data_IF_833291015690
#
_entry.id   IF_833291015690
#
_cell.length_a   1.000
_cell.length_b   1.000
_cell.length_c   1.000
_cell.angle_alpha   90.00
_cell.angle_beta   90.00
_cell.angle_gamma   90.00
#
_symmetry.space_group_name_H-M   'P 1'
#
loop_
_entity.id
_entity.type
_entity.pdbx_description
1 polymer ?
#
# COMPACT_ATOMS: atom_id res chain seq x y z
N UNK A 1 0.74 -8.81 14.66
CA UNK A 1 -0.22 -9.43 13.36
C UNK A 1 0.81 -9.80 12.04
N UNK A 2 1.08 -9.87 10.95
CA UNK A 2 1.72 -9.81 10.07
C UNK A 2 0.85 -9.59 8.72
N UNK A 3 0.52 -8.66 8.21
CA UNK A 3 -0.58 -8.23 7.14
C UNK A 3 0.42 -7.76 5.55
N UNK A 4 0.26 -8.38 4.82
CA UNK A 4 0.38 -7.68 3.45
C UNK A 4 -0.74 -7.21 2.23
N UNK A 5 -1.06 -5.95 2.29
CA UNK A 5 -2.14 -5.76 1.43
C UNK A 5 -1.84 -5.50 -0.03
N UNK A 6 -2.18 -6.32 -0.84
CA UNK A 6 -1.60 -6.63 -2.17
C UNK A 6 -2.99 -5.46 -3.23
N UNK A 7 -2.60 -4.85 -3.91
CA UNK A 7 -3.47 -3.60 -4.56
C UNK A 7 -2.83 -4.14 -6.03
N UNK A 8 -3.95 -5.03 -6.27
CA UNK A 8 -3.43 -5.58 -7.55
C UNK A 8 -4.40 -5.17 -8.82
N UNK A 9 -3.37 -5.07 -10.14
CA UNK A 9 -4.07 -5.09 -11.37
C UNK A 9 -3.61 -4.90 -12.02
N UNK A 10 -4.48 -4.42 -13.28
CA UNK A 10 -3.68 -4.26 -14.93
C UNK A 10 -2.62 -2.87 -14.74
N UNK A 11 -2.08 -2.74 -15.94
CA UNK A 11 -1.41 -1.66 -16.21
C UNK A 11 -2.43 -0.26 -16.01
N UNK A 12 -1.53 1.07 -15.64
CA UNK A 12 -2.66 2.33 -15.74
C UNK A 12 -4.16 2.03 -15.58
N UNK A 13 -5.09 1.57 -14.13
CA UNK A 13 -5.91 1.07 -13.24
C UNK A 13 -6.08 2.16 -12.15
N UNK A 14 -5.25 2.73 -11.81
CA UNK A 14 -5.28 3.54 -10.70
C UNK A 14 -4.66 3.18 -9.52
N UNK A 15 -3.78 1.74 -9.59
CA UNK A 15 -2.91 1.57 -8.44
C UNK A 15 -2.40 2.73 -7.55
N UNK A 16 -1.38 3.03 -8.20
CA UNK A 16 -0.26 3.95 -7.53
C UNK A 16 -1.20 5.43 -6.67
N UNK A 17 -2.19 5.88 -7.94
CA UNK A 17 -3.12 6.63 -7.49
C UNK A 17 -4.03 5.90 -5.58
N UNK A 18 -4.35 5.34 -6.07
CA UNK A 18 -5.03 4.46 -4.60
C UNK A 18 -4.25 4.78 -3.84
N UNK A 19 -3.19 3.95 -4.00
CA UNK A 19 -2.31 4.04 -2.78
C UNK A 19 -1.62 5.08 -2.34
N UNK A 20 -1.45 5.99 -3.19
CA UNK A 20 -0.91 7.65 -2.95
C UNK A 20 -1.98 8.54 -1.96
N UNK A 21 -3.08 7.87 -1.97
CA UNK A 21 -4.43 8.62 -1.34
C UNK A 21 -4.09 7.58 -0.27
N UNK A 22 -4.21 6.47 -0.12
CA UNK A 22 -3.98 6.44 1.42
C UNK A 22 -2.79 6.77 2.30
N UNK A 23 -1.67 7.02 1.34
CA UNK A 23 -0.54 7.52 2.02
C UNK A 23 -1.02 8.85 2.79
N UNK A 24 -1.89 9.53 1.54
CA UNK A 24 -2.33 11.00 2.53
C UNK A 24 -2.96 11.11 3.21
N UNK A 25 -4.16 10.03 3.63
CA UNK A 25 -5.23 10.13 4.42
C UNK A 25 -4.41 9.56 5.94
N UNK A 26 -3.70 8.61 5.57
CA UNK A 26 -2.26 8.32 6.78
C UNK A 26 -1.57 9.37 6.97
N UNK A 27 -0.95 9.97 6.56
CA UNK A 27 0.05 11.05 6.74
C UNK A 27 -0.73 11.98 7.55
N UNK A 28 -1.69 12.47 7.31
CA UNK A 28 -2.63 13.70 7.78
C UNK A 28 -2.75 13.11 9.02
N UNK A 29 -3.25 12.36 9.52
CA UNK A 29 -3.41 12.03 10.97
C UNK A 29 -2.11 11.84 11.76
N UNK A 30 -1.05 10.78 10.93
CA UNK A 30 0.60 10.54 11.70
C UNK A 30 1.35 11.01 11.22
N UNK A 31 1.73 12.07 10.62
CA UNK A 31 3.29 12.88 10.13
C UNK A 31 3.25 12.55 11.14
N UNK A 32 3.76 12.98 12.47
CA UNK A 32 4.95 13.14 13.07
C UNK A 32 5.54 11.33 13.70
N UNK A 33 5.10 10.39 13.06
CA UNK A 33 5.41 9.26 13.31
C UNK A 33 5.19 8.81 11.58
N UNK A 34 5.39 9.50 11.09
CA UNK A 34 6.28 9.09 9.54
C UNK A 34 7.59 8.99 8.68
N UNK A 35 7.88 8.30 8.02
CA UNK A 35 9.27 8.63 7.83
C UNK A 35 8.61 8.48 6.48
N UNK A 36 9.35 9.43 5.60
CA UNK A 36 8.94 9.22 3.83
C UNK A 36 10.81 9.06 3.37
N UNK A 37 10.96 8.03 2.51
CA UNK A 37 12.18 7.70 1.73
C UNK A 37 11.84 7.86 0.67
N UNK A 38 10.83 8.06 -0.13
CA UNK A 38 10.27 8.57 -1.49
C UNK A 38 8.85 9.02 -1.54
N UNK A 39 8.98 11.18 -2.16
CA UNK A 39 10.06 11.08 -2.53
C UNK A 39 10.67 12.43 -1.44
N UNK A 40 11.74 12.71 -1.89
CA UNK A 40 12.74 13.33 -0.70
C UNK A 40 11.64 14.61 -0.19
N UNK A 41 10.82 15.15 -0.88
CA UNK A 41 9.82 15.99 -0.39
C UNK A 41 8.53 15.69 -0.67
N UNK A 42 7.87 16.03 0.12
CA UNK A 42 6.04 15.65 0.05
C UNK A 42 5.75 16.31 -0.51
N UNK A 43 5.79 17.38 -1.27
CA UNK A 43 5.27 18.14 -2.20
C UNK A 43 5.70 17.75 -3.51
N UNK A 44 6.02 16.90 -3.62
CA UNK A 44 6.43 16.54 -5.47
C UNK A 44 5.59 14.95 -5.20
N UNK A 45 4.66 14.87 -3.86
CA UNK A 45 3.49 13.39 -4.29
C UNK A 45 2.36 14.42 -4.56
N UNK A 46 2.12 15.77 -4.87
CA UNK A 46 1.20 15.98 -5.98
C UNK A 46 1.64 16.02 -7.37
N UNK A 47 2.71 15.27 -7.43
CA UNK A 47 2.96 14.86 -9.21
C UNK A 47 2.37 13.18 -9.35
N UNK A 48 1.53 13.21 -10.37
CA UNK A 48 1.12 11.88 -10.68
C UNK A 48 1.68 10.82 -11.11
N UNK A 49 3.42 11.34 -11.50
CA UNK A 49 4.72 10.81 -11.60
C UNK A 49 5.55 9.95 -10.59
N UNK A 50 5.05 10.84 -9.16
CA UNK A 50 6.06 10.75 -8.12
C UNK A 50 5.43 9.57 -7.27
N UNK A 51 6.12 8.74 -7.50
CA UNK A 51 5.79 7.43 -6.11
C UNK A 51 6.23 7.45 -4.88
N UNK A 52 5.66 6.92 -3.73
CA UNK A 52 5.64 7.08 -2.54
C UNK A 52 5.91 5.80 -2.34
N UNK A 53 7.82 5.60 -1.10
CA UNK A 53 7.69 5.10 -0.20
C UNK A 53 7.93 5.88 1.19
N UNK A 54 7.14 4.68 2.07
CA UNK A 54 7.53 5.44 3.14
C UNK A 54 6.88 4.21 4.45
N UNK A 55 7.24 4.83 6.05
CA UNK A 55 6.41 3.77 6.75
C UNK A 55 6.06 5.15 7.70
N UNK A 56 4.92 4.45 8.58
CA UNK A 56 3.89 5.00 9.18
C UNK A 56 3.44 4.29 10.88
N UNK A 57 4.60 4.88 11.69
CA UNK A 57 4.22 4.13 12.90
C UNK A 57 2.58 4.28 13.55
N UNK A 58 1.34 3.73 13.47
CA UNK A 58 0.34 3.78 14.02
C UNK A 58 -0.12 3.00 15.34
N UNK A 59 -0.08 3.66 16.32
CA UNK A 59 0.09 2.99 17.40
C UNK A 59 1.55 2.28 18.08
N UNK A 60 1.46 0.91 18.35
CA UNK A 60 2.35 0.00 18.33
C UNK A 60 2.89 -0.73 16.68
N UNK A 61 2.18 -0.62 16.10
CA UNK A 61 2.41 -1.03 15.00
C UNK A 61 3.14 -0.45 13.61
N UNK A 62 4.44 -0.71 13.20
CA UNK A 62 4.73 -0.15 11.79
C UNK A 62 4.23 -0.69 10.49
N UNK A 63 4.29 0.46 10.08
CA UNK A 63 3.42 -0.37 8.30
C UNK A 63 4.14 0.69 7.25
N UNK A 64 4.42 -0.02 6.41
CA UNK A 64 4.95 0.12 5.35
C UNK A 64 4.19 0.44 4.21
N UNK A 65 4.36 1.53 3.29
CA UNK A 65 3.82 1.54 2.17
C UNK A 65 5.03 1.50 0.71
N UNK A 66 4.26 0.84 -0.41
CA UNK A 66 4.92 1.28 -1.40
C UNK A 66 3.98 1.62 -2.23
N UNK A 67 4.59 2.47 -3.81
CA UNK A 67 3.34 2.50 -4.69
C UNK A 67 3.54 2.27 -5.91
N UNK A 68 4.70 1.96 -6.33
CA UNK A 68 5.06 1.20 -7.14
C UNK A 68 5.30 -0.46 -7.25
N UNK A 69 4.80 -1.15 -8.32
CA UNK A 69 4.52 -2.28 -8.38
C UNK A 69 4.36 -2.72 -9.97
N UNK A 70 5.06 -3.00 -10.98
CA UNK A 70 5.65 -2.80 -12.09
C UNK A 70 6.79 -3.65 -12.09
N UNK A 71 6.91 -4.94 -13.41
CA UNK A 71 8.13 -5.49 -12.94
C UNK A 71 9.63 -4.88 -12.89
N UNK A 72 10.43 -4.73 -12.81
CA UNK A 72 11.47 -4.57 -12.56
C UNK A 72 11.61 -2.78 -11.66
N UNK A 73 10.68 -2.42 -11.09
CA UNK A 73 10.62 -1.48 -10.24
C UNK A 73 11.56 -1.75 -8.85
N UNK A 74 10.99 -0.72 -8.04
CA UNK A 74 12.51 -1.32 -6.85
C UNK A 74 11.06 -1.80 -5.81
N UNK A 75 9.84 -1.98 -6.06
CA UNK A 75 8.78 -2.55 -4.71
C UNK A 75 9.66 -4.16 -4.26
N UNK A 76 10.44 -5.00 -4.96
CA UNK A 76 10.94 -5.68 -3.88
C UNK A 76 11.79 -5.70 -3.44
N UNK A 77 12.76 -4.25 -3.57
CA UNK A 77 13.86 -3.81 -2.74
C UNK A 77 13.12 -2.89 -1.29
N UNK A 78 12.00 -2.27 -1.44
CA UNK A 78 10.83 -1.55 -1.09
C UNK A 78 10.57 -3.05 0.40
N UNK A 79 10.24 -4.42 -0.14
CA UNK A 79 9.20 -4.72 0.53
C UNK A 79 10.34 -5.56 1.33
N UNK A 80 11.16 -5.90 1.15
CA UNK A 80 12.69 -6.59 2.12
C UNK A 80 12.84 -5.35 2.84
N UNK A 81 13.17 -4.01 2.50
CA UNK A 81 13.91 -3.15 3.54
C UNK A 81 12.66 -3.33 4.81
N UNK A 82 11.27 -3.01 4.41
CA UNK A 82 10.05 -3.18 5.14
C UNK A 82 9.91 -3.89 6.06
N UNK A 83 10.75 -5.39 5.58
CA UNK A 83 10.50 -6.80 6.30
C UNK A 83 11.49 -6.56 7.91
N UNK A 84 12.84 -6.03 7.30
CA UNK A 84 14.30 -5.88 7.37
C UNK A 84 13.74 -4.75 9.02
N UNK A 85 13.42 -3.48 8.72
CA UNK A 85 12.52 -2.73 9.45
C UNK A 85 11.46 -2.97 10.46
N UNK A 86 11.16 -4.26 10.09
CA UNK A 86 9.61 -4.72 11.28
C UNK A 86 8.56 -4.43 11.16
N UNK A 87 8.17 -3.69 9.46
CA UNK A 87 6.80 -3.92 9.22
C UNK A 87 6.08 -4.32 9.75
N UNK A 88 5.03 -4.73 10.19
CA UNK A 88 4.16 -5.23 10.45
C UNK A 88 2.64 -5.61 9.50
N UNK A 89 2.27 -4.26 8.94
CA UNK A 89 1.42 -4.42 7.79
C UNK A 89 2.45 -3.53 6.56
N UNK A 90 1.98 -4.40 5.77
CA UNK A 90 2.72 -3.85 3.98
C UNK A 90 1.44 -3.63 3.50
N UNK A 91 1.46 -2.11 2.53
CA UNK A 91 1.16 -2.17 1.47
C UNK A 91 1.55 -2.19 0.08
N UNK A 92 1.69 -2.57 -0.83
CA UNK A 92 1.93 -2.58 -2.06
C UNK A 92 0.99 -2.31 -3.28
N UNK A 93 1.26 -1.91 -4.45
CA UNK A 93 0.88 -2.05 -5.64
C UNK A 93 1.63 -3.19 -6.04
N UNK A 94 0.44 -4.05 -6.94
CA UNK A 94 1.66 -5.24 -7.91
C UNK A 94 0.43 -5.65 -9.17
N UNK A 95 0.98 -6.21 -9.82
CA UNK A 95 0.74 -6.58 -11.42
C UNK A 95 -0.69 -8.63 -11.25
N UNK A 96 -1.49 -8.09 -11.78
CA UNK A 96 -1.78 -9.62 -11.62
C UNK A 96 -1.27 -11.11 -11.97
N UNK A 97 -0.45 -10.78 -12.42
CA UNK A 97 0.68 -11.79 -13.04
C UNK A 97 2.17 -11.46 -12.65
N UNK A 98 2.69 -12.58 -12.54
CA UNK A 98 4.75 -12.27 -12.48
C UNK A 98 5.70 -11.96 -11.72
N UNK A 99 6.71 -11.13 -11.79
CA UNK A 99 7.56 -11.21 -10.51
C UNK A 99 6.81 -10.52 -9.39
N UNK A 100 6.29 -9.51 -9.51
CA UNK A 100 5.66 -8.68 -8.16
C UNK A 100 4.55 -9.69 -7.18
N UNK A 101 3.94 -10.76 -7.90
CA UNK A 101 3.27 -11.93 -7.53
C UNK A 101 4.02 -12.77 -6.10
N UNK A 102 4.95 -12.85 -7.09
CA UNK A 102 6.02 -14.16 -6.53
C UNK A 102 6.78 -13.43 -5.25
N UNK A 103 6.92 -11.82 -5.32
CA UNK A 103 7.52 -11.68 -4.40
C UNK A 103 6.56 -11.50 -3.26
N UNK A 104 5.04 -10.72 -3.00
CA UNK A 104 4.31 -11.14 -2.51
C UNK A 104 3.88 -12.92 -1.30
N UNK A 105 4.05 -13.48 -2.86
CA UNK A 105 3.55 -14.96 -2.21
C UNK A 105 5.25 -15.23 -1.36
N UNK A 106 6.00 -15.03 -1.55
CA UNK A 106 7.19 -15.20 -0.81
C UNK A 106 7.12 -14.68 0.67
N UNK A 107 6.70 -13.46 0.87
CA UNK A 107 6.18 -12.95 1.81
C UNK A 107 5.94 -13.59 2.64
N UNK A 108 4.55 -14.14 2.43
CA UNK A 108 3.23 -15.71 2.99
C UNK A 108 4.55 -16.52 3.52
N UNK A 109 4.97 -17.64 2.69
CA UNK A 109 5.40 -18.33 2.75
C UNK A 109 6.92 -18.53 3.19
N UNK A 110 7.33 -17.34 3.54
CA UNK A 110 9.30 -17.09 4.04
C UNK A 110 8.87 -16.37 5.15
N UNK A 111 8.10 -15.24 5.72
CA UNK A 111 7.85 -14.45 6.69
C UNK A 111 6.82 -14.23 7.17
N UNK A 112 6.13 -15.40 6.89
CA UNK A 112 4.53 -15.65 8.44
C UNK A 112 3.58 -14.12 7.49
N UNK A 113 3.28 -13.55 6.63
CA UNK A 113 2.32 -12.49 6.43
C UNK A 113 1.49 -12.84 5.92
N UNK A 114 -0.49 -12.63 6.29
CA UNK A 114 -0.84 -13.10 5.48
C UNK A 114 -1.35 -11.81 4.48
N UNK A 115 -1.96 -12.72 3.42
CA UNK A 115 -1.76 -11.66 2.59
C UNK A 115 -3.43 -11.20 1.69
N UNK A 116 -3.74 -9.73 2.21
CA UNK A 116 -5.06 -9.66 1.68
C UNK A 116 -5.13 -9.30 0.38
N UNK A 117 -5.41 -9.88 -0.67
CA UNK A 117 -5.32 -9.71 -1.92
C UNK A 117 -6.81 -8.35 -2.19
N UNK A 118 -6.52 -7.30 -2.76
CA UNK A 118 -7.31 -6.46 -3.60
C UNK A 118 -7.54 -6.39 -5.11
N UNK A 119 -8.24 -5.85 -5.42
CA UNK A 119 -8.47 -6.16 -7.08
C UNK A 119 -8.83 -4.69 -7.16
N UNK A 120 -7.88 -3.42 -7.95
CA UNK A 120 -8.28 -1.91 -8.72
C UNK A 120 -9.20 -2.68 -9.49
N UNK A 121 -10.38 -1.76 -9.50
CA UNK A 121 -11.61 -1.93 -10.92
C UNK A 121 -10.98 -0.74 -11.49
N UNK A 122 -11.54 -0.57 -12.91
CA UNK A 122 -11.48 0.22 -13.69
C UNK A 122 -12.91 1.29 -13.95
N UNK A 123 -12.98 2.02 -14.24
CA UNK A 123 -14.27 2.95 -14.53
C UNK A 123 -13.73 3.68 -15.78
N UNK A 124 -15.17 3.09 -16.70
CA UNK A 124 -14.65 4.11 -18.40
C UNK A 124 -14.83 5.53 -18.13
N UNK A 125 -15.48 5.90 -17.38
CA UNK A 125 -16.05 7.46 -16.88
C UNK A 125 -14.78 7.98 -16.22
N UNK A 126 -14.17 8.89 -16.81
CA UNK A 126 -12.86 9.83 -15.90
C UNK A 126 -13.41 10.71 -14.88
N UNK A 127 -14.59 10.84 -14.61
CA UNK A 127 -15.09 11.52 -13.24
C UNK A 127 -15.70 10.76 -12.46
N UNK A 128 -15.92 9.12 -12.71
CA UNK A 128 -16.57 8.45 -11.91
C UNK A 128 -15.02 7.97 -10.96
N UNK A 129 -13.84 7.78 -12.33
CA UNK A 129 -12.59 6.59 -11.60
C UNK A 129 -11.94 7.50 -10.75
N UNK A 130 -12.11 9.12 -10.69
CA UNK A 130 -11.12 9.97 -9.38
C UNK A 130 -11.83 10.21 -8.16
N UNK A 131 -13.14 9.90 -8.53
CA UNK A 131 -14.11 9.00 -7.42
C UNK A 131 -13.59 8.04 -6.73
N UNK A 132 -13.64 7.12 -7.75
CA UNK A 132 -13.64 5.47 -7.41
C UNK A 132 -12.16 5.19 -6.22
N UNK A 133 -11.52 5.94 -7.19
CA UNK A 133 -9.94 6.05 -6.61
C UNK A 133 -9.96 6.50 -5.24
N UNK A 134 -10.30 7.63 -4.36
CA UNK A 134 -10.53 8.23 -3.46
C UNK A 134 -11.43 7.72 -2.82
N UNK A 135 -12.35 6.92 -3.06
CA UNK A 135 -12.79 5.68 -1.76
C UNK A 135 -12.35 4.95 -1.79
N UNK A 136 -11.70 4.25 -2.82
CA UNK A 136 -11.23 3.30 -2.06
C UNK A 136 -10.12 3.36 -1.54
N UNK A 137 -9.19 4.54 -1.69
CA UNK A 137 -7.58 4.67 -1.43
C UNK A 137 -8.38 5.01 0.63
N UNK A 138 -9.42 5.40 0.51
CA UNK A 138 -10.37 5.85 1.87
C UNK A 138 -10.53 4.55 2.57
N UNK A 139 -11.08 3.62 2.14
CA UNK A 139 -10.92 1.97 2.41
C UNK A 139 -10.19 1.64 3.10
N UNK A 140 -9.30 1.47 2.02
CA UNK A 140 -7.63 0.60 2.50
C UNK A 140 -6.97 1.43 3.62
N UNK A 141 -6.91 2.70 3.58
CA UNK A 141 -6.59 3.62 4.93
C UNK A 141 -7.26 3.05 6.12
N UNK A 142 -8.79 2.92 6.42
CA UNK A 142 -9.52 2.38 7.05
C UNK A 142 -9.20 1.18 7.24
N UNK A 143 -8.89 0.14 6.68
CA UNK A 143 -8.54 -1.35 6.95
C UNK A 143 -6.82 -1.22 7.40
N UNK A 144 -6.14 -0.33 7.46
CA UNK A 144 -4.98 -0.38 7.67
C UNK A 144 -4.90 0.07 9.41
N UNK A 145 -5.58 1.46 9.10
CA UNK A 145 -5.76 2.00 10.40
C UNK A 145 -6.16 0.93 12.00
N UNK A 146 -7.33 0.49 11.20
CA UNK A 146 -7.94 -0.73 12.02
C UNK A 146 -7.36 -1.95 12.80
N UNK A 147 -6.66 -2.60 11.47
CA UNK A 147 -5.70 -3.65 11.66
C UNK A 147 -4.55 -3.08 12.58
N UNK A 148 -4.15 -1.92 12.82
CA UNK A 148 -3.04 -1.22 13.66
C UNK A 148 -3.17 -1.19 14.49
N UNK A 149 -4.11 -0.79 15.28
CA UNK A 149 -4.83 -0.42 15.98
C UNK A 149 -5.29 -1.80 17.33
N UNK A 150 -6.79 -2.52 16.14
CA UNK A 150 -6.83 -4.07 16.87
C UNK A 150 -5.80 -4.99 17.00
N UNK A 151 -5.08 -4.75 16.19
CA UNK A 151 -3.93 -6.35 16.13
C UNK A 151 -4.76 -7.10 14.89
N UNK A 152 -5.90 -6.88 14.52
CA UNK A 152 -6.69 -8.29 14.03
C UNK A 152 -7.28 -7.76 12.77
N UNK A 153 -7.35 -8.86 12.02
CA UNK A 153 -7.80 -8.35 10.87
C UNK A 153 -9.30 -8.87 10.75
N UNK A 154 -10.68 -8.24 10.57
CA UNK A 154 -11.81 -8.85 10.87
C UNK A 154 -12.41 -9.35 9.65
N UNK A 155 -13.10 -10.09 9.73
CA UNK A 155 -13.45 -11.18 8.79
C UNK A 155 -14.32 -10.23 7.70
N UNK A 156 -14.59 -9.00 8.16
CA UNK A 156 -15.80 -8.24 7.33
C UNK A 156 -14.70 -7.70 6.28
N UNK A 157 -13.50 -7.80 6.25
CA UNK A 157 -12.89 -7.01 5.42
C UNK A 157 -12.27 -8.25 3.97
N UNK A 158 -12.66 -9.26 4.85
CA UNK A 158 -12.20 -10.67 3.53
C UNK A 158 -13.58 -11.23 2.97
#
# INVERSE_FOLDING_TARGET
>A
MKLIIANRGAHDIGKTTAIKNVFANLYAKYAPTTTIYEPLNIADLAYNWVDVKATIKIGSTLVGIESQGDPGSRMQQSVDDFVAWGCEIILVACRNQGDTINTITNLESNHGYTVLWLQNGKCTDPACWQKLEEKYGNWIADIIEKCALTRTLSPTYL
#
